data_IF_894309061940
#
_entry.id   IF_894309061940
#
_cell.length_a   1.000
_cell.length_b   1.000
_cell.length_c   1.000
_cell.angle_alpha   90.00
_cell.angle_beta   90.00
_cell.angle_gamma   90.00
#
_symmetry.space_group_name_H-M   'P 1'
#
loop_
_entity.id
_entity.type
_entity.pdbx_description
1 polymer ?
#
# COMPACT_ATOMS: atom_id res chain seq x y z
N UNK A 1 7.21 -4.84 -0.58
CA UNK A 1 6.52 -4.85 -1.14
C UNK A 1 6.94 -4.19 -2.69
N UNK A 2 7.30 -4.53 -4.03
CA UNK A 2 7.35 -3.63 -4.99
C UNK A 2 6.20 -3.16 -5.68
N UNK A 3 6.65 -2.62 -6.68
CA UNK A 3 5.37 -1.91 -7.71
C UNK A 3 4.81 -2.44 -8.51
N UNK A 4 5.45 -3.98 -8.97
CA UNK A 4 5.07 -4.76 -9.97
C UNK A 4 4.03 -5.41 -9.59
N UNK A 5 4.45 -6.07 -7.52
CA UNK A 5 3.45 -6.80 -7.14
C UNK A 5 2.15 -5.50 -6.44
N UNK A 6 2.19 -4.68 -6.20
CA UNK A 6 1.41 -3.31 -6.02
C UNK A 6 0.23 -3.09 -7.49
N UNK A 7 0.82 -3.37 -8.45
CA UNK A 7 -0.23 -2.79 -9.79
C UNK A 7 -0.57 -4.49 -9.95
N UNK A 8 -0.09 -5.45 -9.44
CA UNK A 8 -0.83 -6.93 -9.79
C UNK A 8 -2.35 -7.04 -9.01
N UNK A 9 -1.74 -6.80 -7.41
CA UNK A 9 -3.08 -6.52 -6.61
C UNK A 9 -4.11 -5.93 -6.96
N UNK A 10 -3.81 -4.67 -7.31
CA UNK A 10 -4.71 -3.37 -7.59
C UNK A 10 -5.43 -3.85 -9.01
N UNK A 11 -5.08 -4.45 -9.87
CA UNK A 11 -5.48 -4.53 -11.33
C UNK A 11 -6.43 -5.80 -11.02
N UNK A 12 -6.03 -6.62 -10.17
CA UNK A 12 -7.07 -7.84 -9.74
C UNK A 12 -8.22 -7.15 -8.69
N UNK A 13 -8.22 -6.59 -7.79
CA UNK A 13 -9.20 -5.92 -7.34
C UNK A 13 -10.08 -5.31 -8.43
N UNK A 14 -9.93 -4.51 -9.57
CA UNK A 14 -10.62 -4.29 -10.86
C UNK A 14 -11.07 -4.98 -11.66
N UNK A 15 -10.77 -6.38 -11.49
CA UNK A 15 -10.93 -7.51 -12.62
C UNK A 15 -12.03 -7.93 -11.65
N UNK A 16 -11.85 -8.31 -10.47
CA UNK A 16 -13.23 -8.77 -9.20
C UNK A 16 -14.00 -7.79 -9.51
N UNK A 17 -14.14 -6.33 -9.18
CA UNK A 17 -15.31 -5.43 -9.23
C UNK A 17 -16.03 -5.96 -11.20
N UNK A 18 -14.97 -6.23 -12.29
CA UNK A 18 -15.45 -6.16 -13.28
C UNK A 18 -16.36 -7.65 -13.66
N UNK A 19 -16.11 -8.71 -12.89
CA UNK A 19 -16.24 -9.98 -12.53
C UNK A 19 -17.66 -9.87 -11.48
N UNK A 20 -18.09 -9.37 -10.80
CA UNK A 20 -19.27 -8.89 -9.69
C UNK A 20 -20.13 -8.20 -10.83
N UNK A 21 -20.06 -7.25 -11.37
CA UNK A 21 -20.60 -6.35 -13.18
C UNK A 21 -21.48 -7.24 -14.09
N UNK A 22 -20.41 -8.79 -13.90
CA UNK A 22 -21.43 -9.43 -15.06
C UNK A 22 -19.90 -9.92 -16.27
N UNK A 23 -18.70 -9.31 -16.18
CA UNK A 23 -17.65 -10.26 -16.57
C UNK A 23 -17.60 -11.53 -16.64
N UNK A 24 -17.11 -12.17 -17.99
CA UNK A 24 -16.86 -13.68 -17.54
C UNK A 24 -15.45 -13.99 -17.42
N UNK A 25 -15.53 -15.27 -17.74
CA UNK A 25 -13.71 -15.56 -17.61
C UNK A 25 -12.83 -15.40 -18.48
N UNK A 26 -13.35 -15.40 -19.52
CA UNK A 26 -12.69 -14.81 -20.75
C UNK A 26 -12.45 -13.48 -20.58
N UNK A 27 -13.75 -12.35 -20.67
CA UNK A 27 -13.51 -11.19 -20.60
C UNK A 27 -12.07 -10.57 -19.51
N UNK A 28 -12.50 -11.15 -18.46
CA UNK A 28 -11.76 -10.98 -16.94
C UNK A 28 -10.11 -11.18 -17.50
N UNK A 29 -10.12 -12.43 -17.95
CA UNK A 29 -9.03 -12.96 -18.71
C UNK A 29 -8.17 -11.66 -19.81
N UNK A 30 -8.89 -11.59 -20.71
CA UNK A 30 -8.29 -10.20 -21.90
C UNK A 30 -8.45 -8.88 -20.93
N UNK A 31 -8.84 -8.69 -20.18
CA UNK A 31 -8.43 -7.38 -19.25
C UNK A 31 -6.85 -7.81 -18.59
N UNK A 32 -6.30 -8.81 -17.98
CA UNK A 32 -5.07 -8.68 -17.60
C UNK A 32 -4.17 -9.17 -19.23
N UNK A 33 -4.88 -9.38 -19.82
CA UNK A 33 -4.03 -9.20 -21.23
C UNK A 33 -3.35 -7.69 -21.82
N UNK A 34 -4.77 -7.48 -21.34
CA UNK A 34 -4.20 -5.61 -22.28
C UNK A 34 -3.77 -5.03 -21.28
N UNK A 35 -3.66 -5.17 -19.54
CA UNK A 35 -2.78 -4.67 -18.93
C UNK A 35 -1.32 -4.88 -18.75
N UNK A 36 -1.16 -5.98 -19.70
CA UNK A 36 0.60 -6.17 -20.25
C UNK A 36 0.76 -7.63 -19.37
N UNK A 37 0.31 -8.24 -18.84
CA UNK A 37 0.33 -9.69 -18.33
C UNK A 37 0.20 -10.65 -19.20
N UNK A 38 1.45 -11.63 -18.94
CA UNK A 38 1.15 -12.60 -20.21
C UNK A 38 0.37 -13.61 -20.07
N UNK A 39 0.18 -14.19 -20.82
CA UNK A 39 -1.06 -15.70 -21.11
C UNK A 39 -1.00 -16.26 -19.99
N UNK A 40 -0.06 -16.55 -19.13
CA UNK A 40 0.16 -18.14 -18.53
C UNK A 40 0.05 -17.13 -17.05
N UNK A 41 0.18 -15.77 -16.72
CA UNK A 41 -0.10 -14.68 -15.55
C UNK A 41 -1.52 -14.50 -15.37
N UNK A 42 -2.12 -13.74 -16.90
CA UNK A 42 -3.84 -13.89 -16.77
C UNK A 42 -4.27 -14.60 -16.65
N UNK A 43 -4.09 -16.00 -17.21
CA UNK A 43 -5.37 -17.31 -16.54
C UNK A 43 -4.96 -17.29 -15.58
N UNK A 44 -3.74 -17.20 -14.78
CA UNK A 44 -3.84 -17.62 -12.96
C UNK A 44 -4.68 -16.52 -12.85
N UNK A 45 -4.36 -15.54 -12.76
CA UNK A 45 -5.16 -14.47 -12.23
C UNK A 45 -6.67 -14.62 -12.84
N UNK A 46 -6.85 -14.78 -13.65
CA UNK A 46 -8.37 -14.86 -13.98
C UNK A 46 -9.40 -16.08 -12.95
N UNK A 47 -8.37 -17.34 -13.12
CA UNK A 47 -8.26 -18.29 -12.38
C UNK A 47 -8.63 -17.94 -10.82
N UNK A 48 -8.23 -17.18 -10.29
CA UNK A 48 -7.94 -16.61 -9.14
C UNK A 48 -9.26 -15.76 -8.38
N UNK A 49 -9.72 -14.99 -9.38
CA UNK A 49 -10.84 -14.43 -9.43
C UNK A 49 -12.04 -15.25 -9.49
N UNK A 50 -12.18 -16.20 -10.14
CA UNK A 50 -13.13 -16.75 -10.43
C UNK A 50 -13.25 -18.83 -9.33
N UNK A 51 -12.21 -18.84 -8.09
CA UNK A 51 -12.00 -19.68 -7.68
C UNK A 51 -13.22 -19.75 -6.85
N UNK A 52 -14.12 -20.45 -6.96
CA UNK A 52 -15.28 -21.18 -6.26
C UNK A 52 -16.40 -20.30 -6.81
N UNK A 53 -16.48 -19.77 -7.78
CA UNK A 53 -17.45 -18.48 -8.21
C UNK A 53 -18.05 -19.52 -9.47
N UNK A 54 -18.64 -18.31 -10.52
CA UNK A 54 -19.58 -18.62 -11.52
C UNK A 54 -18.32 -17.80 -13.11
N UNK A 55 -18.00 -18.99 -14.13
CA UNK A 55 -17.29 -18.16 -14.30
C UNK A 55 -17.89 -17.31 -15.99
N UNK A 56 -18.99 -17.47 -15.43
CA UNK A 56 -20.18 -16.66 -16.48
C UNK A 56 -20.56 -15.65 -15.65
N UNK A 57 -19.63 -15.18 -14.67
CA UNK A 57 -19.72 -13.61 -13.89
C UNK A 57 -20.67 -13.18 -13.14
N UNK A 58 -21.08 -12.53 -12.56
CA UNK A 58 -22.08 -12.13 -11.36
C UNK A 58 -21.78 -12.71 -9.67
N UNK A 59 -20.89 -14.16 -9.87
CA UNK A 59 -20.49 -14.44 -8.28
C UNK A 59 -18.45 -14.45 -8.57
N UNK A 60 -17.75 -14.12 -7.87
CA UNK A 60 -16.52 -14.18 -8.15
C UNK A 60 -15.99 -14.27 -6.43
N UNK A 61 -14.74 -14.73 -6.17
CA UNK A 61 -14.01 -15.03 -5.20
C UNK A 61 -13.41 -13.84 -4.36
N UNK A 62 -13.74 -12.16 -3.44
CA UNK A 62 -13.66 -11.12 -3.51
C UNK A 62 -12.39 -11.16 -2.36
N UNK A 63 -11.80 -11.81 -2.43
CA UNK A 63 -10.77 -12.35 -1.71
C UNK A 63 -9.49 -10.72 -1.78
N UNK A 64 -9.75 -10.73 -3.08
CA UNK A 64 -8.59 -9.84 -3.25
C UNK A 64 -8.69 -8.19 -3.18
N UNK A 65 -9.95 -8.17 -2.96
CA UNK A 65 -10.00 -7.03 -2.13
C UNK A 65 -10.14 -6.16 -0.62
N UNK A 66 -10.16 -7.35 0.06
CA UNK A 66 -9.63 -7.64 1.31
C UNK A 66 -8.58 -7.40 2.05
N UNK A 67 -7.40 -7.96 0.85
CA UNK A 67 -5.72 -7.83 0.78
C UNK A 67 -5.62 -6.29 0.92
N UNK A 68 -6.25 -5.15 -0.25
CA UNK A 68 -5.73 -4.45 -0.66
C UNK A 68 -6.85 -3.36 0.81
N UNK A 69 -7.78 -3.84 1.09
CA UNK A 69 -8.64 -3.05 2.43
C UNK A 69 -7.34 -2.42 3.50
N UNK A 70 -7.14 -4.37 3.86
CA UNK A 70 -6.31 -4.77 4.52
C UNK A 70 -4.63 -3.96 4.88
N UNK A 71 -4.29 -3.96 4.05
CA UNK A 71 -3.13 -3.03 3.18
C UNK A 71 -3.34 -1.32 3.80
N UNK A 72 -4.37 -0.85 3.58
CA UNK A 72 -4.68 0.70 3.87
C UNK A 72 -5.53 0.67 5.05
N UNK A 73 -6.12 0.00 6.00
CA UNK A 73 -6.41 -0.35 7.27
C UNK A 73 -4.97 -0.15 8.01
N UNK A 74 -3.68 -0.85 7.97
CA UNK A 74 -2.62 -1.15 8.20
C UNK A 74 -2.51 0.47 8.47
N UNK A 75 -1.83 0.52 6.82
CA UNK A 75 -1.21 2.09 6.75
C UNK A 75 -1.59 3.35 7.61
N UNK A 76 -3.21 3.52 7.85
CA UNK A 76 -3.93 4.30 7.90
C UNK A 76 -3.65 4.32 9.67
N UNK A 77 -3.40 2.78 10.07
CA UNK A 77 -3.56 3.22 11.39
C UNK A 77 -2.00 3.29 11.80
N UNK A 78 -0.80 2.88 10.97
CA UNK A 78 0.14 3.30 11.97
C UNK A 78 0.24 5.16 11.96
N UNK A 79 0.16 5.94 10.83
CA UNK A 79 -0.37 7.03 10.63
C UNK A 79 -0.97 7.56 11.74
N UNK A 80 -2.01 7.49 12.16
CA UNK A 80 -3.19 7.48 13.31
C UNK A 80 -2.66 7.45 14.61
N UNK A 81 -1.79 6.51 14.88
CA UNK A 81 -0.56 6.13 15.96
C UNK A 81 0.38 7.15 15.94
N UNK A 82 1.05 7.30 15.02
CA UNK A 82 2.06 8.05 15.29
C UNK A 82 1.79 9.68 15.08
N UNK A 83 0.66 10.10 14.57
CA UNK A 83 -0.25 11.23 15.17
C UNK A 83 -0.18 11.76 16.09
N UNK A 84 -0.89 10.57 16.92
CA UNK A 84 -1.05 10.96 18.15
C UNK A 84 -0.01 10.60 19.58
N UNK A 85 1.30 10.66 19.25
CA UNK A 85 2.72 10.06 19.53
C UNK A 85 2.40 8.86 20.05
N UNK A 86 1.15 7.82 19.94
CA UNK A 86 1.23 6.70 20.06
C UNK A 86 2.21 5.43 20.04
N UNK A 87 3.43 5.89 19.64
CA UNK A 87 4.42 4.53 18.56
C UNK A 87 4.53 3.60 19.37
N UNK A 88 4.72 3.68 20.65
CA UNK A 88 4.54 1.92 21.86
C UNK A 88 3.57 1.67 20.89
N UNK A 89 2.37 1.46 20.45
CA UNK A 89 1.52 0.75 20.21
C UNK A 89 2.04 -0.11 18.95
N UNK A 90 2.91 0.45 17.74
CA UNK A 90 3.36 -0.48 16.93
C UNK A 90 4.10 -1.58 17.22
N UNK A 91 4.73 -1.90 17.85
CA UNK A 91 5.54 -3.39 18.56
C UNK A 91 4.04 -4.12 18.93
N UNK A 92 3.00 -3.63 19.24
CA UNK A 92 1.76 -4.71 19.56
C UNK A 92 1.08 -5.57 18.27
N UNK A 93 1.01 -4.76 17.09
CA UNK A 93 1.00 -5.67 16.22
C UNK A 93 1.39 -7.07 15.72
N UNK A 94 2.27 -7.29 16.45
CA UNK A 94 3.13 -8.32 16.42
C UNK A 94 3.21 -9.37 17.94
N UNK A 95 2.28 -8.72 18.27
CA UNK A 95 1.74 -9.72 19.83
C UNK A 95 1.40 -11.09 19.46
N UNK A 96 1.08 -11.17 18.26
CA UNK A 96 0.12 -12.27 18.27
C UNK A 96 -0.56 -12.33 16.92
N UNK A 97 -2.30 -13.28 16.88
CA UNK A 97 -2.84 -13.11 16.00
C UNK A 97 -4.21 -11.97 16.07
N UNK A 98 -3.39 -10.53 16.02
CA UNK A 98 -4.78 -9.55 16.49
C UNK A 98 -4.81 -8.70 15.72
N UNK A 99 -5.76 -7.87 15.38
CA UNK A 99 -6.38 -6.76 14.48
C UNK A 99 -5.86 -5.39 15.12
N UNK A 100 -6.45 -4.11 14.35
CA UNK A 100 -5.79 -3.04 14.64
C UNK A 100 -6.58 -2.69 15.96
N UNK A 101 -7.83 -3.13 16.21
CA UNK A 101 -8.76 -2.47 16.98
C UNK A 101 -8.07 -3.70 18.20
N UNK A 102 -8.01 -4.81 18.41
CA UNK A 102 -7.25 -5.68 19.48
C UNK A 102 -6.41 -4.57 19.92
N UNK A 103 -5.24 -4.05 19.12
CA UNK A 103 -4.04 -3.25 19.89
C UNK A 103 -4.61 -2.18 20.73
N UNK A 104 -5.53 -1.57 20.37
CA UNK A 104 -5.77 -0.68 21.02
C UNK A 104 -6.73 -0.74 22.69
N UNK A 105 -7.11 -1.73 22.36
CA UNK A 105 -7.87 -2.57 23.34
C UNK A 105 -7.32 -2.96 24.30
N UNK A 106 -6.13 -3.70 24.11
CA UNK A 106 -5.02 -4.51 24.50
C UNK A 106 -3.79 -3.58 25.22
N UNK A 107 -3.92 -2.84 24.61
CA UNK A 107 -3.07 -2.08 25.22
C UNK A 107 -2.20 -1.85 26.57
N UNK A 108 -3.57 -1.34 27.22
CA UNK A 108 -3.24 -1.32 29.09
C UNK A 108 -3.07 -2.67 29.64
N UNK A 109 -3.27 -3.65 29.30
CA UNK A 109 -3.22 -5.13 29.61
C UNK A 109 -1.89 -5.21 29.58
N UNK A 110 -0.63 -5.00 28.95
CA UNK A 110 0.82 -5.19 29.02
C UNK A 110 1.56 -4.88 29.92
N UNK A 111 1.06 -3.50 30.68
CA UNK A 111 1.12 -2.81 32.13
C UNK A 111 0.79 -3.87 33.33
N UNK A 112 -0.36 -4.52 33.29
CA UNK A 112 -0.46 -5.79 34.03
C UNK A 112 0.02 -6.92 33.67
N UNK A 113 1.24 -7.23 32.90
CA UNK A 113 1.32 -8.77 32.23
C UNK A 113 0.51 -9.50 32.17
N UNK A 114 -0.72 -9.18 31.50
CA UNK A 114 -1.63 -10.08 31.27
C UNK A 114 -1.79 -10.43 30.01
N UNK A 115 -0.88 -9.39 28.74
CA UNK A 115 -0.71 -9.37 27.44
C UNK A 115 0.86 -9.39 27.14
N UNK A 116 1.74 -10.46 27.17
CA UNK A 116 2.87 -10.52 26.36
C UNK A 116 3.34 -9.25 25.98
N UNK A 117 4.83 -8.70 25.67
CA UNK A 117 5.12 -7.88 25.07
C UNK A 117 5.35 -8.91 23.50
N UNK A 118 5.63 -8.17 22.49
CA UNK A 118 5.76 -8.78 21.18
C UNK A 118 7.26 -9.41 21.20
N UNK A 119 7.49 -10.27 20.86
CA UNK A 119 8.92 -11.11 20.77
C UNK A 119 9.95 -10.74 19.78
N UNK A 120 9.03 -10.84 18.68
CA UNK A 120 9.70 -10.89 17.01
C UNK A 120 8.61 -9.40 16.63
N UNK A 121 9.56 -8.49 16.75
CA UNK A 121 8.99 -6.84 16.26
C UNK A 121 10.23 -6.39 15.00
N UNK A 122 9.50 -6.52 14.15
CA UNK A 122 10.36 -5.65 12.48
C UNK A 122 10.91 -4.77 12.87
N UNK A 123 12.45 -4.60 12.56
CA UNK A 123 13.31 -3.07 12.92
C UNK A 123 12.46 -1.72 12.64
N UNK A 124 11.43 -1.47 11.49
CA UNK A 124 10.62 -0.37 11.07
C UNK A 124 9.76 -0.41 12.07
N UNK A 125 9.33 -1.19 12.89
CA UNK A 125 8.26 -0.85 14.26
C UNK A 125 8.91 -0.83 15.68
N UNK A 126 9.86 -1.58 15.48
CA UNK A 126 11.15 -1.06 16.37
C UNK A 126 11.81 0.51 16.79
N UNK A 127 11.89 0.76 15.41
CA UNK A 127 12.41 2.36 15.58
C UNK A 127 10.87 3.26 14.79
N UNK A 128 9.95 3.45 15.20
CA UNK A 128 9.13 4.39 14.75
C UNK A 128 8.89 5.69 13.67
N UNK A 129 10.16 5.83 14.77
CA UNK A 129 11.14 7.15 13.72
C UNK A 129 11.21 7.55 12.75
N UNK A 130 11.87 6.64 11.97
CA UNK A 130 12.54 5.95 10.62
C UNK A 130 11.12 6.64 10.28
N UNK A 131 10.01 5.33 10.30
CA UNK A 131 8.72 5.15 9.37
C UNK A 131 8.20 6.69 9.51
N UNK A 132 8.25 7.57 10.78
CA UNK A 132 7.43 9.25 10.97
C UNK A 132 8.07 9.91 10.07
N UNK A 133 9.44 9.94 10.10
CA UNK A 133 10.28 10.79 8.93
C UNK A 133 9.53 10.02 7.51
N UNK A 134 10.07 9.31 7.04
CA UNK A 134 9.43 8.88 5.75
C UNK A 134 8.36 9.45 5.51
N UNK A 135 7.10 9.17 6.38
CA UNK A 135 5.71 8.90 6.02
C UNK A 135 5.52 10.56 6.06
N UNK A 136 6.08 11.78 7.19
CA UNK A 136 5.88 12.70 7.04
C UNK A 136 6.46 13.32 5.66
N UNK A 137 7.72 13.22 5.42
CA UNK A 137 7.77 13.31 4.27
C UNK A 137 7.24 13.30 2.78
N UNK A 138 6.74 11.85 2.61
CA UNK A 138 5.70 11.34 1.81
C UNK A 138 4.65 12.41 1.71
N UNK A 139 4.25 12.89 2.59
CA UNK A 139 2.56 13.43 3.09
C UNK A 139 3.17 15.25 2.29
N UNK A 140 4.40 15.81 2.57
CA UNK A 140 5.14 17.06 1.90
C UNK A 140 5.63 16.65 0.57
N UNK A 141 5.82 16.03 -0.12
CA UNK A 141 6.73 15.70 -1.34
C UNK A 141 5.17 15.54 -1.77
N UNK A 142 3.88 14.98 -1.60
CA UNK A 142 2.95 15.08 -1.94
C UNK A 142 1.87 16.40 -2.42
N UNK A 143 2.79 17.18 -1.76
CA UNK A 143 1.82 18.51 -2.14
C UNK A 143 2.66 19.07 -3.40
N UNK A 144 3.52 18.42 -3.90
CA UNK A 144 4.64 18.58 -5.10
C UNK A 144 3.90 18.42 -6.42
N UNK A 145 3.23 19.39 -7.27
CA UNK A 145 2.90 18.85 -8.24
C UNK A 145 3.71 18.45 -9.47
N UNK A 146 4.40 16.89 -9.14
CA UNK A 146 5.18 17.21 -9.96
C UNK A 146 4.85 16.25 -11.65
N UNK A 147 3.69 16.65 -12.02
CA UNK A 147 3.23 16.38 -13.53
C UNK A 147 3.41 17.87 -14.35
N UNK A 148 3.77 19.10 -13.35
CA UNK A 148 4.29 20.02 -13.75
C UNK A 148 5.96 20.81 -13.99
N UNK A 149 6.78 19.41 -13.73
CA UNK A 149 8.08 19.54 -13.17
C UNK A 149 8.31 18.73 -14.44
N UNK A 150 9.39 19.23 -15.45
CA UNK A 150 9.92 18.50 -16.31
C UNK A 150 11.49 18.10 -15.94
N UNK A 151 11.90 16.80 -16.06
CA UNK A 151 13.64 16.88 -16.23
C UNK A 151 14.57 18.12 -16.27
N UNK A 152 13.99 18.46 -17.42
CA UNK A 152 15.28 19.21 -17.91
C UNK A 152 15.28 20.64 -17.38
N UNK A 153 13.87 21.02 -16.40
CA UNK A 153 13.88 22.81 -15.62
C UNK A 153 14.96 22.06 -14.73
N UNK A 154 15.27 21.06 -14.19
CA UNK A 154 16.35 21.20 -13.44
C UNK A 154 17.91 21.89 -13.74
N UNK A 155 18.45 20.85 -14.89
CA UNK A 155 19.31 21.97 -15.80
C UNK A 155 19.21 23.59 -15.91
N UNK A 156 18.13 23.62 -16.49
CA UNK A 156 18.06 24.95 -17.06
C UNK A 156 17.94 26.35 -15.80
N UNK A 157 17.16 25.64 -14.64
CA UNK A 157 17.77 26.16 -12.85
C UNK A 157 19.47 26.25 -12.61
N UNK A 158 19.94 25.45 -12.67
CA UNK A 158 21.30 25.18 -12.41
C UNK A 158 21.98 26.54 -13.47
N UNK A 159 21.70 26.48 -14.77
CA UNK A 159 22.46 27.15 -15.54
C UNK A 159 21.78 28.64 -15.24
N UNK A 160 20.48 29.18 -14.88
CA UNK A 160 19.94 30.15 -14.65
C UNK A 160 21.07 30.98 -13.37
N UNK A 161 21.17 29.62 -12.55
CA UNK A 161 21.92 30.15 -10.90
C UNK A 161 23.24 30.34 -11.39
N UNK A 162 23.78 29.87 -12.34
CA UNK A 162 25.39 29.91 -12.42
C UNK A 162 25.93 31.28 -13.38
N UNK A 163 24.79 31.85 -14.21
CA UNK A 163 24.41 32.89 -14.76
C UNK A 163 24.46 34.07 -13.87
N UNK A 164 23.74 34.05 -13.11
CA UNK A 164 23.42 35.10 -12.57
C UNK A 164 24.42 34.91 -11.33
N UNK A 165 25.39 34.28 -10.92
CA UNK A 165 26.44 34.45 -9.76
C UNK A 165 27.65 34.80 -10.61
N UNK A 166 27.52 35.05 -12.42
CA UNK A 166 28.30 35.17 -13.26
C UNK A 166 28.69 36.90 -13.34
N UNK A 167 27.85 37.92 -12.78
CA UNK A 167 27.60 39.02 -13.22
C UNK A 167 28.54 39.94 -12.31
N UNK A 168 28.70 39.41 -11.17
CA UNK A 168 29.21 40.12 -9.95
C UNK A 168 30.64 40.32 -10.36
N UNK A 169 31.37 40.43 -11.28
CA UNK A 169 32.80 41.09 -11.75
C UNK A 169 33.34 42.03 -12.74
#
# INVERSE_FOLDING_TARGET
MDIARLRRVALRVLMVQAALDGADFIDVFKGFLEAGQSEVESYRSASRVFRGGDVRGGVCFTKDGAYLEGLFMVHIFIRKVLQEGRAELLPMLFAGRVTTGDVITLAPYIATGLVGRSVYVPPWARQPQRILALMAFSVAAQQFQLDRLELQRFADYEDEVIEAAGLDY
#
